data_IF_739810382472
#
_entry.id   IF_739810382472
#
_cell.length_a   1.000
_cell.length_b   1.000
_cell.length_c   1.000
_cell.angle_alpha   90.00
_cell.angle_beta   90.00
_cell.angle_gamma   90.00
#
_symmetry.space_group_name_H-M   'P 1'
#
loop_
_entity.id
_entity.type
_entity.pdbx_description
1 polymer ?
#
# COMPACT_ATOMS: atom_id res chain seq x y z
N UNK A 1 3.48 15.47 23.28
CA UNK A 1 3.82 16.02 21.85
C UNK A 1 2.61 15.03 21.00
N UNK A 2 1.69 15.44 20.15
CA UNK A 2 0.33 14.96 19.54
C UNK A 2 1.21 14.96 18.34
N UNK A 3 1.64 13.40 17.96
CA UNK A 3 2.24 12.85 17.02
C UNK A 3 1.77 11.64 16.67
N UNK A 4 1.26 11.61 14.93
CA UNK A 4 0.65 10.60 14.18
C UNK A 4 1.63 10.19 13.59
N UNK A 5 2.23 8.52 13.69
CA UNK A 5 2.94 7.83 13.31
C UNK A 5 2.17 6.80 12.28
N UNK A 6 2.67 6.88 10.92
CA UNK A 6 2.65 5.84 9.73
C UNK A 6 3.40 4.89 9.67
N UNK A 7 3.48 3.82 9.00
CA UNK A 7 4.68 3.20 8.34
C UNK A 7 3.79 1.85 7.24
N UNK A 8 4.34 2.39 5.98
CA UNK A 8 3.96 1.65 4.70
C UNK A 8 4.75 0.62 4.74
N UNK A 9 4.18 -0.50 4.18
CA UNK A 9 5.25 -1.76 4.27
C UNK A 9 5.05 -2.53 2.76
N UNK A 10 6.04 -2.78 2.10
CA UNK A 10 5.49 -3.70 0.70
C UNK A 10 6.61 -4.95 0.30
N UNK A 11 6.22 -5.65 0.20
CA UNK A 11 6.65 -7.10 0.47
C UNK A 11 6.32 -7.86 -0.83
N UNK A 12 6.77 -9.05 -1.70
CA UNK A 12 6.39 -9.79 -2.39
C UNK A 12 6.45 -11.08 -1.77
N UNK A 13 5.17 -11.19 -2.76
CA UNK A 13 4.46 -12.31 -2.51
C UNK A 13 3.59 -13.25 -3.90
N UNK A 14 4.38 -14.16 -3.92
CA UNK A 14 4.77 -15.20 -5.60
C UNK A 14 4.54 -14.13 -6.53
N UNK A 15 5.77 -13.33 -6.51
CA UNK A 15 5.59 -12.46 -7.76
C UNK A 15 4.32 -10.99 -7.27
N UNK A 16 3.90 -11.12 -6.64
CA UNK A 16 2.96 -10.00 -6.24
C UNK A 16 3.56 -8.97 -5.25
N UNK A 17 2.03 -8.24 -4.65
CA UNK A 17 2.72 -7.40 -3.20
C UNK A 17 1.81 -7.98 -1.93
N UNK A 18 1.96 -7.66 -0.87
CA UNK A 18 1.97 -7.52 -0.01
C UNK A 18 1.89 -6.16 0.90
N UNK A 19 1.20 -5.05 0.58
CA UNK A 19 1.08 -3.95 1.38
C UNK A 19 0.35 -3.59 3.10
N UNK A 20 1.14 -3.29 3.24
CA UNK A 20 0.75 -2.95 5.01
C UNK A 20 0.68 -1.64 5.49
N UNK A 21 -0.04 -1.01 6.29
CA UNK A 21 0.12 0.11 6.67
C UNK A 21 -0.31 -0.05 8.48
N UNK A 22 1.00 0.50 9.13
CA UNK A 22 0.61 0.46 10.57
C UNK A 22 0.24 2.01 10.75
N UNK A 23 -0.43 2.50 11.30
CA UNK A 23 -1.00 3.45 11.93
C UNK A 23 -1.32 3.85 13.49
N UNK A 24 -0.39 4.85 14.20
CA UNK A 24 -1.13 4.89 15.30
C UNK A 24 -0.92 6.55 15.60
N UNK A 25 -1.17 6.60 17.04
CA UNK A 25 -1.88 8.16 17.02
C UNK A 25 -1.26 8.05 18.99
N UNK A 26 0.00 8.96 19.17
CA UNK A 26 0.29 9.41 20.46
C UNK A 26 -1.06 9.64 21.34
N UNK A 27 -2.00 10.56 20.61
CA UNK A 27 -2.77 11.47 21.67
C UNK A 27 -3.49 10.19 22.08
N UNK A 28 -4.44 9.25 21.39
CA UNK A 28 -5.21 8.25 21.26
C UNK A 28 -4.72 6.94 22.13
N UNK A 29 -3.31 7.07 21.81
CA UNK A 29 -2.51 5.88 22.32
C UNK A 29 -3.11 4.55 21.56
N UNK A 30 -3.88 5.00 20.21
CA UNK A 30 -4.15 3.97 19.15
C UNK A 30 -3.21 3.44 18.56
N UNK A 31 -2.75 1.82 17.94
CA UNK A 31 -2.18 1.35 16.79
C UNK A 31 -3.22 0.69 16.10
N UNK A 32 -2.85 0.31 15.32
CA UNK A 32 -3.99 -0.50 14.36
C UNK A 32 -3.24 -1.14 12.92
N UNK A 33 -3.24 -2.07 12.24
CA UNK A 33 -2.94 -2.29 11.09
C UNK A 33 -3.87 -2.64 9.99
N UNK A 34 -3.78 -2.07 8.67
CA UNK A 34 -4.37 -2.98 7.48
C UNK A 34 -3.64 -3.22 6.42
N UNK A 35 -4.16 -4.07 5.62
CA UNK A 35 -2.80 -4.81 4.83
C UNK A 35 -4.09 -4.90 3.32
N UNK A 36 -3.14 -5.41 2.45
CA UNK A 36 -3.70 -5.58 0.85
C UNK A 36 -2.52 -6.46 0.24
N UNK A 37 -2.90 -7.38 -0.23
CA UNK A 37 -2.65 -8.98 -0.66
C UNK A 37 -3.14 -9.14 -2.27
N UNK A 38 -2.41 -9.10 -2.86
CA UNK A 38 -2.06 -9.42 -4.65
C UNK A 38 -1.01 -10.28 -4.65
N UNK A 39 -1.23 -11.52 -5.01
CA UNK A 39 -0.37 -12.46 -5.58
C UNK A 39 0.26 -12.27 -7.23
N UNK A 40 1.02 -12.81 -7.72
CA UNK A 40 1.19 -12.56 -9.11
C UNK A 40 0.18 -13.49 -10.08
N UNK A 41 0.21 -13.37 -11.63
CA UNK A 41 -0.61 -14.26 -12.18
C UNK A 41 0.26 -15.27 -12.42
N UNK A 42 1.10 -15.76 -11.85
CA UNK A 42 1.74 -17.12 -12.46
C UNK A 42 1.85 -18.22 -11.46
N UNK A 43 0.56 -19.34 -11.86
CA UNK A 43 0.20 -20.59 -10.85
C UNK A 43 1.53 -21.40 -11.08
N UNK A 44 2.70 -21.57 -11.63
CA UNK A 44 3.32 -22.14 -11.69
C UNK A 44 4.28 -21.93 -10.50
N UNK A 45 4.04 -21.25 -10.07
CA UNK A 45 4.88 -20.48 -8.80
C UNK A 45 4.00 -20.73 -7.32
N UNK A 46 3.39 -21.63 -7.27
CA UNK A 46 2.24 -22.72 -6.15
C UNK A 46 3.32 -22.95 -5.47
N UNK A 47 4.40 -24.08 -5.88
CA UNK A 47 5.70 -24.04 -4.48
C UNK A 47 6.46 -23.22 -4.33
N UNK A 48 5.84 -21.90 -4.09
CA UNK A 48 6.19 -20.91 -3.12
C UNK A 48 6.77 -22.01 -1.87
N UNK A 49 7.84 -22.45 -1.37
CA UNK A 49 7.99 -22.94 0.06
C UNK A 49 7.28 -21.30 0.73
N UNK A 50 7.12 -21.81 1.98
CA UNK A 50 6.46 -20.62 3.19
C UNK A 50 7.30 -20.43 3.70
N UNK A 51 8.75 -20.74 3.32
CA UNK A 51 10.15 -20.15 4.08
C UNK A 51 10.27 -18.87 5.08
N UNK A 52 9.51 -19.23 6.22
CA UNK A 52 9.66 -18.39 7.06
C UNK A 52 8.63 -16.88 6.58
N UNK A 53 7.73 -16.75 6.90
CA UNK A 53 6.89 -15.78 7.27
C UNK A 53 7.58 -14.48 7.45
N UNK A 54 7.17 -12.92 6.95
CA UNK A 54 7.62 -11.88 7.07
C UNK A 54 6.23 -11.40 7.53
N UNK A 55 6.43 -10.49 8.87
CA UNK A 55 4.71 -9.96 9.54
C UNK A 55 3.63 -10.59 9.76
N UNK A 56 3.49 -12.04 10.84
CA UNK A 56 2.80 -11.49 11.63
C UNK A 56 2.64 -10.75 12.26
N UNK A 57 1.31 -9.66 12.32
CA UNK A 57 0.91 -8.38 13.01
C UNK A 57 0.78 -9.11 14.59
N UNK A 58 1.37 -8.79 15.33
CA UNK A 58 1.34 -9.01 16.48
C UNK A 58 0.10 -8.88 17.62
N UNK A 59 -0.81 -7.93 16.69
CA UNK A 59 -2.02 -7.08 16.88
C UNK A 59 -3.19 -7.57 15.92
N UNK A 60 -4.42 -6.78 16.46
CA UNK A 60 -5.50 -6.87 15.78
C UNK A 60 -5.49 -6.25 14.36
N UNK A 61 -5.66 -6.92 13.00
CA UNK A 61 -5.57 -6.42 11.88
C UNK A 61 -7.22 -5.78 11.54
N UNK A 62 -7.41 -4.43 11.54
CA UNK A 62 -8.41 -4.25 11.09
C UNK A 62 -9.08 -4.70 9.83
N UNK A 63 -8.45 -4.12 8.39
CA UNK A 63 -9.07 -4.54 7.14
C UNK A 63 -7.93 -5.33 6.10
N UNK A 64 -8.28 -6.31 5.31
CA UNK A 64 -7.18 -7.03 4.67
C UNK A 64 -8.18 -6.84 3.28
N UNK A 65 -7.43 -6.69 2.44
CA UNK A 65 -8.00 -6.39 1.22
C UNK A 65 -7.63 -7.18 -0.18
N UNK A 66 -8.07 -8.29 -0.36
CA UNK A 66 -7.56 -9.16 -1.58
C UNK A 66 -7.81 -8.70 -2.61
N UNK A 67 -6.54 -8.47 -3.78
CA UNK A 67 -6.51 -7.39 -4.74
C UNK A 67 -6.98 -8.43 -5.66
N UNK A 68 -7.12 -9.25 -6.06
CA UNK A 68 -7.85 -10.29 -6.63
C UNK A 68 -8.48 -11.48 -6.20
N UNK A 69 -9.39 -12.56 -7.46
CA UNK A 69 -10.19 -13.69 -6.47
C UNK A 69 -9.49 -14.68 -7.16
N UNK A 70 -8.04 -14.57 -7.33
CA UNK A 70 -7.33 -15.71 -8.07
C UNK A 70 -6.93 -16.92 -6.74
N UNK A 71 -6.27 -18.02 -7.03
CA UNK A 71 -6.20 -19.40 -6.11
C UNK A 71 -4.96 -18.50 -5.53
N UNK A 72 -4.09 -18.07 -5.92
CA UNK A 72 -2.65 -17.62 -5.10
C UNK A 72 -3.39 -16.58 -4.11
N UNK A 73 -4.06 -15.63 -4.82
CA UNK A 73 -3.90 -14.50 -3.54
C UNK A 73 -5.09 -14.94 -2.93
N UNK A 74 -6.25 -15.60 -2.94
CA UNK A 74 -7.01 -16.41 -1.55
C UNK A 74 -6.16 -17.42 -0.73
N UNK A 75 -5.06 -18.09 -1.62
CA UNK A 75 -4.63 -19.00 -0.70
C UNK A 75 -3.86 -18.45 0.18
N UNK A 76 -2.70 -17.18 0.10
CA UNK A 76 -2.08 -15.70 0.74
C UNK A 76 -3.16 -15.49 1.79
N UNK A 77 -4.09 -14.98 0.75
CA UNK A 77 -5.17 -14.47 2.36
C UNK A 77 -5.44 -15.34 3.36
N UNK A 78 -5.52 -16.45 3.32
CA UNK A 78 -6.07 -17.60 4.10
C UNK A 78 -5.10 -17.98 5.12
N UNK A 79 -3.73 -18.21 4.44
CA UNK A 79 -2.61 -18.27 5.62
C UNK A 79 -2.17 -17.24 6.14
N UNK A 80 -2.63 -15.75 5.84
CA UNK A 80 -2.65 -14.56 6.62
C UNK A 80 -3.31 -14.58 7.96
N UNK A 81 -4.74 -15.10 7.81
CA UNK A 81 -5.57 -14.79 8.78
C UNK A 81 -5.82 -16.38 9.51
N UNK A 82 -5.01 -17.06 9.55
CA UNK A 82 -4.77 -18.13 10.13
C UNK A 82 -3.57 -18.00 11.23
N UNK A 83 -2.64 -17.05 10.95
CA UNK A 83 -1.63 -16.20 11.91
C UNK A 83 -2.08 -14.94 11.99
N UNK A 84 -3.27 -14.43 12.02
CA UNK A 84 -3.60 -13.14 12.39
C UNK A 84 -4.76 -12.90 12.79
N UNK A 85 -5.15 -12.11 14.01
CA UNK A 85 -6.66 -12.07 14.30
C UNK A 85 -6.81 -10.55 13.36
N UNK A 86 -7.68 -11.11 12.49
CA UNK A 86 -8.82 -9.91 11.45
C UNK A 86 -10.07 -9.25 11.43
N UNK A 87 -10.06 -8.21 12.18
CA UNK A 87 -11.56 -7.89 11.89
C UNK A 87 -12.23 -8.27 10.73
N UNK A 88 -11.98 -7.13 9.41
CA UNK A 88 -12.62 -7.51 8.51
C UNK A 88 -11.76 -7.53 7.06
N UNK A 89 -12.23 -8.92 6.09
CA UNK A 89 -11.79 -8.78 5.23
C UNK A 89 -12.52 -8.69 4.03
N UNK A 90 -11.90 -7.51 3.06
CA UNK A 90 -12.54 -7.53 1.50
C UNK A 90 -12.34 -8.17 0.74
N UNK A 91 -13.49 -9.06 -0.41
CA UNK A 91 -12.85 -10.06 -1.23
C UNK A 91 -14.16 -9.24 -2.37
N UNK A 92 -12.78 -9.21 -3.48
CA UNK A 92 -13.52 -8.99 -5.14
C UNK A 92 -14.62 -10.12 -5.54
N UNK A 93 -15.38 -10.03 -6.25
CA UNK A 93 -16.42 -10.90 -6.49
C UNK A 93 -17.27 -11.38 -5.37
N UNK A 94 -17.60 -12.83 -6.40
CA UNK A 94 -18.47 -13.72 -5.32
C UNK A 94 -17.31 -14.64 -4.72
N UNK A 95 -16.98 -15.14 -3.79
CA UNK A 95 -16.39 -16.20 -3.18
C UNK A 95 -16.82 -16.57 -2.14
N UNK A 96 -18.24 -17.04 -2.19
CA UNK A 96 -19.29 -17.53 -1.19
C UNK A 96 -18.40 -18.79 0.05
N UNK A 97 -18.04 -19.24 -0.68
CA UNK A 97 -16.69 -20.61 -0.32
C UNK A 97 -16.04 -19.80 0.52
N UNK A 98 -15.29 -19.01 0.15
CA UNK A 98 -13.98 -18.55 1.05
C UNK A 98 -14.95 -17.65 1.92
N UNK A 99 -15.94 -16.67 1.76
CA UNK A 99 -16.46 -16.05 2.72
C UNK A 99 -16.76 -16.99 4.05
N UNK A 100 -17.31 -17.85 4.01
CA UNK A 100 -17.62 -18.57 5.19
C UNK A 100 -16.61 -19.40 5.94
N UNK A 101 -15.28 -19.78 4.53
CA UNK A 101 -14.01 -20.19 5.36
C UNK A 101 -13.27 -19.24 6.49
N UNK A 102 -13.30 -17.94 6.27
CA UNK A 102 -12.34 -16.74 6.25
C UNK A 102 -13.46 -16.78 8.12
N UNK A 103 -14.74 -16.50 8.05
CA UNK A 103 -15.89 -16.23 9.32
C UNK A 103 -15.53 -17.76 10.29
N UNK A 104 -15.13 -18.98 9.99
CA UNK A 104 -14.75 -19.60 10.38
C UNK A 104 -13.12 -19.74 10.91
N UNK A 105 -12.65 -19.04 10.31
CA UNK A 105 -11.25 -18.95 10.73
C UNK A 105 -11.19 -17.53 11.69
N UNK A 106 -12.30 -17.11 12.24
CA UNK A 106 -12.45 -16.22 13.53
C UNK A 106 -12.53 -14.40 12.55
N UNK A 107 -12.42 -14.49 11.15
CA UNK A 107 -13.09 -13.13 10.62
C UNK A 107 -14.42 -12.64 11.12
N UNK A 108 -14.27 -11.42 12.11
CA UNK A 108 -15.40 -10.59 12.24
C UNK A 108 -16.47 -10.38 11.14
N UNK A 109 -15.85 -9.62 9.67
CA UNK A 109 -16.68 -9.41 9.23
C UNK A 109 -16.21 -9.37 7.69
N UNK A 110 -16.96 -10.30 6.85
CA UNK A 110 -16.40 -10.39 5.08
C UNK A 110 -16.81 -9.53 4.23
N UNK A 111 -16.15 -8.98 3.96
CA UNK A 111 -16.98 -7.99 2.52
C UNK A 111 -17.07 -8.55 1.03
N UNK A 112 -18.12 -8.77 0.52
CA UNK A 112 -17.81 -9.15 -0.95
C UNK A 112 -18.26 -7.64 -1.67
N UNK A 113 -17.43 -7.85 -2.62
CA UNK A 113 -17.47 -6.04 -3.48
C UNK A 113 -17.49 -6.80 -4.90
N UNK A 114 -19.01 -6.45 -5.85
CA UNK A 114 -18.99 -6.77 -7.17
C UNK A 114 -18.63 -5.82 -8.01
N UNK A 115 -18.25 -6.18 -9.48
CA UNK A 115 -17.45 -4.69 -10.40
C UNK A 115 -18.07 -3.93 -10.17
N UNK A 116 -17.41 -2.82 -10.14
CA UNK A 116 -18.78 -1.87 -10.45
C UNK A 116 -18.85 -0.96 -8.90
N UNK A 117 -18.71 -1.73 -7.61
CA UNK A 117 -18.71 -1.22 -6.34
C UNK A 117 -17.75 -0.29 -6.02
N UNK A 118 -17.99 0.45 -4.93
CA UNK A 118 -17.07 1.42 -4.13
C UNK A 118 -17.20 1.05 -2.49
N UNK A 119 -16.17 1.17 -2.04
CA UNK A 119 -16.27 0.77 -0.47
C UNK A 119 -15.37 2.23 -0.41
N UNK A 120 -15.93 2.85 1.21
CA UNK A 120 -15.11 3.92 1.44
C UNK A 120 -14.94 3.52 3.22
N UNK A 121 -13.82 3.11 4.05
CA UNK A 121 -13.51 3.28 4.87
C UNK A 121 -12.35 4.19 5.75
N UNK A 122 -12.41 5.00 7.20
CA UNK A 122 -11.23 5.56 7.93
C UNK A 122 -11.76 4.97 8.83
N UNK A 123 -9.95 5.21 9.44
CA UNK A 123 -9.76 5.62 11.42
C UNK A 123 -8.73 6.27 11.53
N UNK A 124 -8.71 7.06 12.29
CA UNK A 124 -8.15 8.25 12.62
C UNK A 124 -8.00 9.05 12.00
N UNK A 125 -6.94 9.37 11.55
CA UNK A 125 -6.10 10.39 10.52
C UNK A 125 -5.94 9.03 8.88
N UNK A 126 -6.38 8.12 8.41
CA UNK A 126 -6.19 7.18 7.63
C UNK A 126 -7.40 6.91 7.08
N UNK A 127 -7.53 6.67 5.81
CA UNK A 127 -8.38 6.33 4.60
C UNK A 127 -8.32 5.07 3.61
N UNK A 128 -9.42 4.18 3.32
CA UNK A 128 -9.39 3.51 2.46
C UNK A 128 -10.22 4.28 1.42
N UNK A 129 -9.82 3.58 -0.37
CA UNK A 129 -10.94 3.72 -0.74
C UNK A 129 -10.75 2.88 -1.74
N UNK A 130 -11.37 1.90 -1.76
CA UNK A 130 -11.28 0.45 -2.90
C UNK A 130 -13.05 0.53 -3.97
N UNK A 131 -12.05 0.30 -4.96
CA UNK A 131 -13.14 -0.12 -5.68
C UNK A 131 -13.26 -1.27 -6.41
N UNK A 132 -13.83 -2.19 -6.74
CA UNK A 132 -14.34 -3.23 -7.42
C UNK A 132 -14.51 -3.10 -8.95
N UNK A 133 -13.24 -3.29 -9.95
CA UNK A 133 -13.10 -3.39 -11.12
C UNK A 133 -13.64 -4.68 -11.78
N UNK A 134 -13.91 -5.30 -12.81
CA UNK A 134 -13.78 -6.64 -13.68
C UNK A 134 -15.26 -7.23 -14.20
N UNK A 135 -15.57 -8.14 -14.32
CA UNK A 135 -16.83 -8.77 -14.33
C UNK A 135 -16.77 -9.87 -13.22
N UNK A 136 -18.19 -10.31 -13.09
CA UNK A 136 -18.32 -11.54 -12.70
C UNK A 136 -17.47 -12.74 -12.35
N UNK A 137 -17.06 -13.44 -13.97
CA UNK A 137 -15.80 -14.06 -14.37
C UNK A 137 -14.34 -13.54 -13.64
N UNK A 138 -14.07 -12.21 -13.38
CA UNK A 138 -12.73 -12.05 -13.31
C UNK A 138 -12.53 -10.41 -12.46
N UNK A 139 -12.50 -10.33 -11.27
CA UNK A 139 -12.58 -9.08 -10.06
C UNK A 139 -11.50 -8.58 -9.59
N UNK A 140 -11.17 -7.45 -9.76
CA UNK A 140 -9.97 -6.68 -9.41
C UNK A 140 -10.38 -5.42 -8.46
N UNK A 141 -9.91 -6.04 -7.03
CA UNK A 141 -9.44 -4.75 -6.05
C UNK A 141 -8.37 -3.59 -6.30
N UNK A 142 -8.60 -1.83 -6.53
CA UNK A 142 -7.77 -1.11 -6.47
C UNK A 142 -8.16 -0.49 -5.49
N UNK A 143 -6.87 -0.23 -4.62
CA UNK A 143 -6.65 0.32 -3.02
C UNK A 143 -6.21 1.15 -3.15
N UNK A 144 -6.72 3.12 -2.69
CA UNK A 144 -5.98 3.96 -2.00
C UNK A 144 -6.17 3.74 -0.74
N UNK A 145 -4.87 3.76 0.13
CA UNK A 145 -4.76 3.99 1.40
C UNK A 145 -3.65 5.27 1.84
N UNK A 146 -4.21 6.44 2.27
CA UNK A 146 -3.29 7.55 2.77
C UNK A 146 -4.06 8.07 3.88
N UNK A 147 -2.96 9.53 4.14
CA UNK A 147 -3.58 10.26 5.05
C UNK A 147 -5.05 11.19 4.89
N UNK A 148 -5.84 11.43 5.90
CA UNK A 148 -6.93 11.90 5.72
C UNK A 148 -7.12 12.87 7.02
N UNK A 149 -7.05 14.48 6.68
CA UNK A 149 -7.33 15.60 7.59
C UNK A 149 -6.18 16.24 8.36
N UNK A 150 -5.15 15.62 7.83
CA UNK A 150 -3.49 16.18 7.47
C UNK A 150 -3.08 17.59 6.73
N UNK A 151 -3.09 18.94 7.14
CA UNK A 151 -3.14 19.98 6.83
C UNK A 151 -1.43 20.50 7.09
N UNK A 152 -1.04 20.32 5.77
CA UNK A 152 0.37 20.60 5.79
C UNK A 152 0.81 22.12 6.16
N UNK A 153 0.10 23.27 6.29
CA UNK A 153 0.19 24.37 6.81
C UNK A 153 -0.03 24.72 8.23
N UNK A 154 -0.24 23.73 8.95
CA UNK A 154 -0.11 23.36 10.28
C UNK A 154 0.18 22.27 11.13
N UNK A 155 0.52 21.42 10.42
CA UNK A 155 1.65 20.38 10.62
C UNK A 155 2.62 20.30 9.95
N UNK A 156 4.13 19.80 10.29
CA UNK A 156 4.92 19.27 10.22
C UNK A 156 4.84 17.79 9.88
N UNK A 157 5.94 16.73 8.96
CA UNK A 157 6.03 15.89 9.09
C UNK A 157 7.79 15.38 8.41
N UNK A 158 7.89 14.19 8.75
CA UNK A 158 9.21 13.32 8.50
C UNK A 158 9.21 12.10 7.72
N UNK A 159 9.43 11.57 6.74
CA UNK A 159 9.02 10.51 5.95
C UNK A 159 10.36 10.01 5.51
N UNK A 160 10.50 8.87 5.63
CA UNK A 160 12.02 8.19 5.03
C UNK A 160 11.18 6.82 3.74
N UNK A 161 12.05 6.62 2.67
CA UNK A 161 11.70 5.50 2.48
C UNK A 161 13.07 4.71 2.50
N UNK A 162 13.30 3.43 2.32
CA UNK A 162 14.36 2.38 2.35
C UNK A 162 13.52 1.13 1.90
N UNK A 163 15.08 0.55 1.60
CA UNK A 163 14.66 -1.20 1.14
C UNK A 163 15.10 -2.05 2.77
N UNK A 164 14.30 -2.53 2.87
CA UNK A 164 14.81 -4.10 3.59
C UNK A 164 14.77 -5.36 3.70
N UNK A 165 15.95 -5.78 4.44
CA UNK A 165 15.74 -7.05 4.34
C UNK A 165 14.93 -7.72 5.64
N UNK A 166 15.35 -9.08 5.33
CA UNK A 166 14.95 -9.94 6.96
C UNK A 166 15.41 -9.27 8.42
N UNK A 167 16.45 -8.87 8.29
CA UNK A 167 17.12 -8.48 9.61
C UNK A 167 16.61 -6.89 9.94
N UNK A 168 16.27 -6.32 9.30
CA UNK A 168 15.77 -4.60 9.39
C UNK A 168 14.44 -4.09 9.51
N UNK A 169 13.74 -5.06 9.26
CA UNK A 169 12.12 -4.67 9.40
C UNK A 169 10.86 -5.67 9.58
N UNK A 170 10.98 -6.14 10.62
CA UNK A 170 9.81 -7.21 10.78
C UNK A 170 8.41 -7.53 10.81
N UNK A 171 7.82 -5.91 10.93
CA UNK A 171 6.38 -5.67 11.36
C UNK A 171 6.08 -4.66 10.97
N UNK A 172 4.68 -4.36 9.97
CA UNK A 172 4.14 -3.54 9.77
C UNK A 172 3.80 -2.77 10.97
N UNK A 173 3.64 -3.26 11.80
CA UNK A 173 3.04 -2.57 13.65
C UNK A 173 3.72 -1.42 14.20
N UNK A 174 3.40 -0.52 14.53
CA UNK A 174 4.10 0.76 15.33
C UNK A 174 4.04 0.40 16.84
N UNK A 175 5.19 0.12 17.54
CA UNK A 175 5.47 0.05 18.67
C UNK A 175 5.46 1.11 19.25
N UNK A 176 4.41 2.01 20.36
CA UNK A 176 4.40 3.06 20.92
C UNK A 176 5.19 3.62 22.62
N UNK A 177 5.28 2.41 22.39
CA UNK A 177 6.78 2.16 23.79
C UNK A 177 7.76 2.36 23.38
N UNK A 178 8.15 1.79 21.69
CA UNK A 178 9.64 1.93 21.19
C UNK A 178 9.58 2.22 19.50
N UNK A 179 9.75 3.47 19.93
CA UNK A 179 9.76 4.21 18.46
C UNK A 179 10.36 4.35 17.59
N UNK A 180 11.70 3.49 18.22
CA UNK A 180 13.35 3.45 17.34
C UNK A 180 13.23 3.09 16.06
N UNK A 181 12.35 2.27 15.75
CA UNK A 181 11.99 2.49 14.42
C UNK A 181 11.50 3.75 13.31
N UNK A 182 10.44 4.22 13.87
CA UNK A 182 10.09 5.00 13.31
C UNK A 182 10.86 6.25 13.24
N UNK A 183 11.91 6.86 14.66
CA UNK A 183 13.00 7.66 14.74
C UNK A 183 14.21 6.92 13.90
N UNK A 184 14.31 6.12 14.23
CA UNK A 184 16.13 5.57 13.34
C UNK A 184 15.68 5.14 11.64
N UNK A 185 14.29 5.67 11.19
CA UNK A 185 13.78 5.37 9.71
C UNK A 185 14.58 6.88 9.61
N UNK A 186 14.24 7.97 10.33
CA UNK A 186 14.39 9.09 9.68
C UNK A 186 15.63 9.82 9.72
N UNK A 187 16.59 8.87 9.51
CA UNK A 187 18.20 9.21 9.19
C UNK A 187 18.54 9.17 7.88
N UNK A 188 17.54 8.74 7.25
CA UNK A 188 17.79 8.37 5.55
C UNK A 188 16.67 9.34 5.00
N UNK A 189 16.94 10.30 5.35
CA UNK A 189 15.82 11.39 4.27
C UNK A 189 15.74 11.63 3.42
N UNK A 190 14.56 12.02 2.63
CA UNK A 190 14.09 12.28 1.36
C UNK A 190 14.61 13.81 2.02
N UNK A 191 15.94 14.46 1.64
CA UNK A 191 16.20 15.25 2.33
C UNK A 191 15.71 16.54 0.82
N UNK A 192 15.05 16.38 -0.42
CA UNK A 192 14.72 17.13 -0.97
C UNK A 192 13.56 17.58 -0.84
N UNK A 193 12.43 16.35 -0.06
CA UNK A 193 11.29 16.86 0.20
C UNK A 193 11.21 17.63 1.44
N UNK A 194 11.71 17.15 2.36
CA UNK A 194 12.21 17.84 3.79
C UNK A 194 12.67 19.50 3.42
N UNK A 195 13.54 20.05 2.23
CA UNK A 195 14.51 21.08 1.97
C UNK A 195 13.50 21.86 0.76
N UNK A 196 12.22 20.94 0.26
CA UNK A 196 11.54 21.81 -0.10
C UNK A 196 9.98 22.49 0.61
N UNK A 197 9.79 21.70 1.65
CA UNK A 197 8.93 22.01 2.77
C UNK A 197 9.58 23.28 3.81
N UNK A 198 10.73 22.90 4.06
CA UNK A 198 11.66 24.10 4.55
C UNK A 198 11.62 25.15 4.10
N UNK A 199 11.36 25.49 2.63
CA UNK A 199 11.50 26.43 2.09
C UNK A 199 10.14 27.25 1.63
N UNK A 200 8.85 26.69 2.37
CA UNK A 200 7.10 27.14 1.73
C UNK A 200 7.15 26.94 0.31
N UNK A 201 7.97 26.51 -0.66
CA UNK A 201 7.92 26.37 -1.95
C UNK A 201 6.61 25.27 -2.29
N UNK A 202 6.65 24.12 -1.61
CA UNK A 202 5.66 22.94 -2.00
C UNK A 202 4.44 22.59 -1.01
N UNK A 203 3.64 21.89 -1.87
CA UNK A 203 2.45 21.95 -1.39
C UNK A 203 1.52 20.96 -0.49
N UNK A 204 2.63 20.66 0.29
CA UNK A 204 2.43 19.90 1.65
C UNK A 204 3.07 17.95 0.95
N UNK A 205 2.77 17.69 2.23
CA UNK A 205 3.27 16.26 2.71
C UNK A 205 2.38 15.27 1.63
N UNK A 206 2.73 14.17 1.44
CA UNK A 206 1.84 13.45 0.68
C UNK A 206 2.58 11.72 1.26
N UNK A 207 1.73 10.88 1.71
CA UNK A 207 2.03 9.74 2.39
C UNK A 207 1.41 8.10 1.48
N UNK A 208 0.00 8.83 0.69
CA UNK A 208 -0.75 7.78 0.34
C UNK A 208 -0.27 6.74 -0.92
N UNK A 209 -0.76 5.67 -0.97
CA UNK A 209 -0.23 4.41 -1.53
C UNK A 209 -1.18 3.80 -2.45
N UNK A 210 -1.07 4.08 -3.38
CA UNK A 210 -2.03 3.61 -4.89
C UNK A 210 -1.97 1.89 -5.17
N UNK A 211 -2.95 0.96 -4.82
CA UNK A 211 -2.35 -0.09 -4.58
C UNK A 211 -3.57 -1.08 -5.52
N UNK A 212 -2.77 -0.76 -7.03
CA UNK A 212 -2.98 -1.16 -7.95
C UNK A 212 -3.61 -2.87 -8.48
N UNK A 213 -3.07 -3.96 -7.73
CA UNK A 213 -3.09 -5.57 -8.28
C UNK A 213 -3.11 -5.65 -9.73
N UNK A 214 -3.70 -7.06 -9.87
CA UNK A 214 -3.07 -7.53 -11.23
C UNK A 214 -4.31 -6.70 -11.97
N UNK A 215 -5.03 -5.61 -11.96
CA UNK A 215 -5.58 -4.92 -12.77
C UNK A 215 -5.21 -4.39 -14.24
N UNK A 216 -5.57 -4.62 -15.42
CA UNK A 216 -5.35 -4.33 -17.06
C UNK A 216 -5.51 -3.32 -16.89
N UNK A 217 -4.14 -2.23 -16.65
CA UNK A 217 -4.16 -0.42 -16.93
C UNK A 217 -5.04 -0.03 -18.00
N UNK A 218 -4.16 -1.30 -18.91
CA UNK A 218 -4.72 -0.32 -20.27
C UNK A 218 -6.51 -0.73 -20.79
N UNK A 219 -7.18 -0.94 -20.08
CA UNK A 219 -8.72 -1.58 -19.87
C UNK A 219 -8.91 -0.37 -18.91
N UNK A 220 -8.38 -0.15 -17.78
CA UNK A 220 -9.14 0.68 -16.88
C UNK A 220 -8.59 2.01 -16.30
N UNK A 221 -7.48 2.15 -17.07
CA UNK A 221 -6.90 3.58 -16.79
C UNK A 221 -8.02 4.82 -16.52
N UNK A 222 -8.75 4.91 -17.80
CA UNK A 222 -9.85 6.34 -17.19
C UNK A 222 -10.62 6.22 -16.19
N UNK A 223 -11.33 4.91 -15.73
CA UNK A 223 -11.81 4.57 -15.19
C UNK A 223 -11.48 4.77 -13.60
N UNK A 224 -9.90 4.69 -13.33
CA UNK A 224 -8.94 4.59 -12.29
C UNK A 224 -9.29 6.61 -11.88
N UNK A 225 -8.39 6.71 -13.23
CA UNK A 225 -8.30 8.30 -13.08
C UNK A 225 -9.54 8.96 -12.61
N UNK A 226 -11.02 8.73 -13.23
CA UNK A 226 -12.31 9.22 -12.59
C UNK A 226 -11.90 8.99 -11.28
N UNK A 227 -12.13 7.77 -10.26
CA UNK A 227 -12.91 7.34 -9.46
C UNK A 227 -11.75 7.67 -8.21
N UNK A 228 -10.40 7.87 -8.32
CA UNK A 228 -9.41 8.24 -7.97
C UNK A 228 -8.86 9.36 -8.05
N UNK A 229 -9.51 10.46 -8.55
CA UNK A 229 -9.14 11.72 -8.99
C UNK A 229 -9.19 12.50 -7.50
N UNK A 230 -9.64 12.55 -6.46
CA UNK A 230 -9.81 12.86 -5.32
C UNK A 230 -8.55 13.08 -4.53
N UNK A 231 -8.13 11.88 -4.75
CA UNK A 231 -6.71 11.83 -3.81
C UNK A 231 -5.91 11.37 -4.80
N UNK A 232 -6.03 12.05 -5.91
CA UNK A 232 -4.55 11.88 -6.94
C UNK A 232 -3.47 12.69 -6.20
N UNK A 233 -3.30 13.59 -5.92
CA UNK A 233 -2.77 14.88 -4.89
C UNK A 233 -2.09 14.28 -3.86
N UNK A 234 -2.75 13.21 -3.57
CA UNK A 234 -2.21 12.58 -1.93
C UNK A 234 -1.20 10.52 -2.40
N UNK A 235 -1.31 10.46 -3.56
CA UNK A 235 -0.54 9.61 -4.25
C UNK A 235 1.27 10.01 -4.35
N UNK A 236 1.74 8.67 -3.37
CA UNK A 236 3.28 8.90 -2.98
C UNK A 236 4.04 7.59 -3.46
N UNK A 237 3.34 6.16 -3.36
CA UNK A 237 3.81 5.37 -3.52
C UNK A 237 2.74 4.17 -4.91
N UNK A 238 2.89 3.96 -5.84
CA UNK A 238 2.30 3.12 -6.53
C UNK A 238 3.18 1.92 -6.42
N UNK A 239 2.16 0.68 -6.20
CA UNK A 239 2.63 -0.52 -5.98
C UNK A 239 1.51 -1.31 -7.76
N UNK A 240 2.34 -2.01 -8.14
CA UNK A 240 1.42 -2.81 -9.94
C UNK A 240 2.10 -4.14 -9.38
N UNK A 241 0.91 -5.06 -9.39
CA UNK A 241 1.90 -6.37 -9.61
C UNK A 241 0.98 -7.00 -11.06
N UNK A 242 1.85 -8.23 -11.49
CA UNK A 242 1.39 -9.45 -12.34
C UNK A 242 2.05 -8.79 -13.71
N UNK A 243 1.47 -8.55 -14.56
CA UNK A 243 1.72 -8.38 -16.28
C UNK A 243 2.30 -6.90 -16.52
N UNK A 244 3.43 -6.47 -16.41
CA UNK A 244 3.34 -5.03 -17.19
C UNK A 244 3.39 -4.53 -18.58
N UNK A 245 3.31 -5.56 -19.24
CA UNK A 245 2.56 -5.66 -20.34
C UNK A 245 1.23 -4.51 -20.99
N UNK A 246 0.55 -5.39 -19.49
CA UNK A 246 -0.88 -4.66 -19.50
C UNK A 246 -0.77 -3.45 -18.74
N UNK A 247 0.39 -2.77 -18.30
CA UNK A 247 0.54 -1.33 -17.17
C UNK A 247 0.25 0.00 -18.68
N UNK A 248 -0.22 0.54 -18.31
CA UNK A 248 -0.33 1.83 -19.44
C UNK A 248 0.74 3.09 -18.88
N UNK A 249 1.36 3.87 -19.77
CA UNK A 249 1.82 4.96 -19.17
C UNK A 249 1.27 6.25 -18.79
N UNK A 250 -0.22 6.29 -19.21
CA UNK A 250 -1.31 7.21 -19.04
C UNK A 250 -1.53 7.47 -17.30
N UNK A 251 -1.73 6.24 -17.03
CA UNK A 251 -1.94 6.52 -15.35
C UNK A 251 -0.87 6.60 -14.65
N UNK A 252 0.68 6.30 -15.50
CA UNK A 252 1.58 7.11 -14.46
C UNK A 252 1.86 8.61 -14.95
N UNK A 253 1.74 8.61 -16.05
CA UNK A 253 2.05 10.46 -16.13
C UNK A 253 0.69 11.25 -15.99
N UNK A 254 -0.50 10.51 -15.54
CA UNK A 254 -1.60 11.17 -14.70
C UNK A 254 -0.94 11.52 -12.93
N UNK A 255 -0.70 10.06 -12.69
CA UNK A 255 0.02 10.52 -11.05
C UNK A 255 1.16 11.51 -11.03
N UNK A 256 1.99 11.18 -12.25
CA UNK A 256 3.22 12.18 -12.26
C UNK A 256 3.09 13.28 -12.62
N UNK A 257 2.32 13.92 -13.07
CA UNK A 257 1.83 15.50 -13.31
C UNK A 257 1.01 15.83 -12.00
N UNK A 258 0.69 15.30 -11.34
CA UNK A 258 0.41 15.77 -9.73
C UNK A 258 1.53 15.60 -9.31
N UNK A 259 1.80 16.82 -7.97
CA UNK A 259 2.73 16.77 -7.09
C UNK A 259 4.52 16.96 -7.86
N UNK A 260 5.02 17.05 -8.91
CA UNK A 260 6.07 17.18 -9.46
C UNK A 260 7.10 17.53 -8.84
N UNK A 261 6.60 18.16 -7.74
CA UNK A 261 8.03 18.69 -6.37
C UNK A 261 8.51 17.46 -5.53
N UNK A 262 7.70 16.06 -5.87
CA UNK A 262 7.63 15.17 -4.93
C UNK A 262 8.21 13.73 -5.54
N UNK A 263 9.05 13.01 -5.30
CA UNK A 263 9.29 11.74 -5.32
C UNK A 263 8.40 10.89 -5.62
N UNK A 264 8.17 10.06 -6.63
CA UNK A 264 7.22 8.88 -6.75
C UNK A 264 7.71 7.59 -6.83
N UNK A 265 7.17 6.68 -5.48
CA UNK A 265 8.05 5.43 -5.46
C UNK A 265 7.12 4.51 -6.33
N UNK A 266 7.60 3.98 -7.54
CA UNK A 266 7.01 2.61 -7.94
C UNK A 266 7.55 1.18 -6.93
N UNK A 267 6.68 0.48 -7.01
CA UNK A 267 7.03 -0.61 -6.60
C UNK A 267 6.50 -1.89 -7.08
N UNK A 268 7.74 -2.54 -7.39
CA UNK A 268 7.13 -3.73 -8.41
C UNK A 268 7.67 -4.92 -7.85
N UNK A 269 6.84 -6.12 -8.47
CA UNK A 269 7.40 -7.29 -7.97
C UNK A 269 9.03 -7.61 -8.41
N UNK A 270 9.82 -8.17 -7.85
CA UNK A 270 10.57 -9.03 -8.73
C UNK A 270 10.28 -10.05 -9.87
N UNK A 271 10.35 -10.56 -10.97
CA UNK A 271 10.33 -11.69 -11.68
C UNK A 271 9.15 -11.91 -12.53
N UNK A 272 8.72 -10.53 -12.53
CA UNK A 272 7.12 -10.22 -13.76
C UNK A 272 7.66 -9.96 -14.83
N UNK A 273 7.39 -10.55 -16.20
CA UNK A 273 7.60 -10.12 -17.23
C UNK A 273 7.47 -8.81 -17.41
N UNK A 274 8.74 -8.18 -18.52
CA UNK A 274 8.59 -7.10 -19.21
C UNK A 274 8.72 -5.79 -17.95
N UNK A 275 9.21 -6.35 -17.10
CA UNK A 275 9.62 -5.38 -15.65
C UNK A 275 10.99 -3.92 -16.21
N UNK A 276 11.94 -4.61 -16.87
CA UNK A 276 12.91 -3.99 -17.68
C UNK A 276 11.92 -2.82 -18.40
N UNK A 277 11.42 -2.79 -19.72
CA UNK A 277 11.13 -1.61 -20.27
C UNK A 277 10.00 -1.28 -19.69
N UNK A 278 9.48 -1.28 -18.59
CA UNK A 278 8.85 -0.39 -17.74
C UNK A 278 9.16 0.07 -16.72
N UNK A 279 10.00 -0.16 -16.07
CA UNK A 279 11.11 0.68 -15.15
C UNK A 279 11.69 2.03 -16.24
N UNK A 280 12.38 1.47 -17.33
CA UNK A 280 12.77 2.43 -18.28
C UNK A 280 11.91 3.61 -18.86
N UNK A 281 10.54 2.87 -18.81
CA UNK A 281 9.24 3.79 -18.95
C UNK A 281 9.09 4.34 -17.93
N UNK A 282 9.11 4.18 -16.75
CA UNK A 282 8.98 5.45 -15.35
C UNK A 282 10.24 5.83 -15.25
N UNK A 283 11.21 5.68 -15.55
CA UNK A 283 12.58 6.38 -15.04
C UNK A 283 12.71 7.59 -16.35
N UNK A 284 12.53 7.83 -17.22
CA UNK A 284 12.48 8.61 -18.67
C UNK A 284 11.26 9.67 -18.57
N UNK A 285 10.16 9.40 -17.95
CA UNK A 285 8.61 9.92 -17.79
C UNK A 285 9.13 11.43 -17.01
N UNK A 286 9.89 10.86 -15.60
CA UNK A 286 10.70 12.31 -14.43
C UNK A 286 11.32 11.61 -13.64
N UNK A 287 12.79 12.57 -13.54
CA UNK A 287 13.74 12.37 -12.88
C UNK A 287 13.64 11.82 -11.04
N UNK A 288 12.41 12.53 -10.47
CA UNK A 288 11.77 12.73 -9.63
C UNK A 288 11.21 10.91 -9.22
N UNK A 289 10.65 9.94 -10.16
CA UNK A 289 10.35 8.52 -10.12
C UNK A 289 11.66 7.83 -9.30
N UNK A 290 11.26 6.69 -8.33
CA UNK A 290 11.75 6.28 -8.09
C UNK A 290 11.42 4.67 -7.98
N UNK A 291 12.14 3.79 -8.83
CA UNK A 291 11.61 2.18 -8.61
C UNK A 291 12.20 1.47 -7.86
N UNK A 292 11.34 0.85 -6.86
CA UNK A 292 11.64 -0.07 -6.06
C UNK A 292 11.16 -1.65 -6.53
N UNK A 293 12.54 -2.75 -6.88
CA UNK A 293 12.33 -3.89 -6.70
C UNK A 293 11.73 -4.84 -5.62
N UNK A 294 10.75 -5.55 -5.04
CA UNK A 294 10.74 -6.77 -4.09
C UNK A 294 10.73 -7.57 -4.73
N UNK A 295 11.66 -8.54 -3.60
CA UNK A 295 11.83 -9.91 -3.61
C UNK A 295 12.11 -10.76 -2.20
N UNK A 296 12.05 -11.87 -2.55
CA UNK A 296 12.13 -13.00 -1.76
C UNK A 296 12.60 -12.56 -0.03
N UNK A 297 13.55 -11.93 -0.70
CA UNK A 297 14.79 -11.50 0.77
C UNK A 297 14.67 -9.56 1.52
N UNK A 298 13.89 -8.81 0.11
CA UNK A 298 14.08 -7.64 0.46
C UNK A 298 12.26 -6.92 -0.15
N UNK A 299 12.50 -5.74 0.80
CA UNK A 299 10.53 -5.09 0.79
C UNK A 299 11.28 -3.68 0.84
N UNK A 300 10.18 -2.89 0.37
CA UNK A 300 10.43 -1.21 0.65
C UNK A 300 9.39 -0.99 1.65
N UNK A 301 9.84 -0.34 3.25
CA UNK A 301 9.02 0.47 3.89
C UNK A 301 9.03 2.32 3.79
N UNK A 302 8.15 2.69 3.61
CA UNK A 302 8.02 4.35 3.42
C UNK A 302 7.59 4.67 5.05
N UNK A 303 8.20 5.08 5.73
CA UNK A 303 7.72 5.50 7.73
C UNK A 303 8.24 6.95 7.50
N UNK A 304 7.12 7.42 8.81
CA UNK A 304 7.57 8.88 8.83
C UNK A 304 6.03 8.95 9.94
N UNK A 305 5.98 10.59 10.56
CA UNK A 305 5.18 10.94 11.24
C UNK A 305 4.45 12.27 10.66
N UNK A 306 3.54 12.73 11.39
CA UNK A 306 2.64 14.22 11.44
C UNK A 306 2.92 14.39 12.56
N UNK A 307 3.27 16.06 13.06
CA UNK A 307 3.37 16.80 14.28
C UNK A 307 2.69 18.30 13.73
N UNK A 308 2.16 18.48 15.16
CA UNK A 308 1.49 19.84 14.85
C UNK A 308 2.85 20.73 15.04
N UNK A 309 2.68 21.99 14.45
CA UNK A 309 3.32 22.78 14.69
C UNK A 309 2.75 23.53 15.80
N UNK A 310 3.66 23.61 16.59
CA UNK A 310 3.37 25.44 17.59
C UNK A 310 3.71 26.27 17.15
N UNK A 311 2.42 27.17 16.12
CA UNK A 311 2.04 28.52 16.27
C UNK A 311 2.49 29.42 17.71
N UNK A 312 4.14 29.77 17.79
CA UNK A 312 4.29 30.60 18.61
C UNK A 312 3.48 31.67 18.63
#
# INVERSE_FOLDING_TARGET
MQTKYFKNMFQNISQGVMYSTGVADSETKNSWVACYICAGENEESLEFKAEKAFAGCKDEVRLVAAGDGSEATIHQLMEFVKKNRVEQVILPGNHEKVAKELQSAGVKRVVEMKPGSSLYDEKDFWQFKIHCYGTDEGCFLVMFAGDKGIDWKIMDCLMSVRIFDKAKCGSPQIDMENLVCCARCGLYNDFDVCKGHNQNTGKGYTAGAMLLGNISLKKYSEAIKRDFSEVRDQIRYISITGNMKQADGELSTWIGESRTELNHYYILPSGCADTGDFITKILSESGRNRVYLTGEKCGVCGSGFFISRKLD
#
